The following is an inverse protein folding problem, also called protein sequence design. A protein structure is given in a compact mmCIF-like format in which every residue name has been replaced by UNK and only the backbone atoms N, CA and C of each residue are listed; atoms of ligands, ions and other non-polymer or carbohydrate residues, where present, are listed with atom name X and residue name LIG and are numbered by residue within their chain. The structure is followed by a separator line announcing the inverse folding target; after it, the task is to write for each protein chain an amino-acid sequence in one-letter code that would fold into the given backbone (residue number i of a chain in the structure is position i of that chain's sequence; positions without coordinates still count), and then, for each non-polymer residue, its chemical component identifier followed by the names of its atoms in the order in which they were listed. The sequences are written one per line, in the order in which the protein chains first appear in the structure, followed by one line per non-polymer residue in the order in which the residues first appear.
data_IF_994872168655
#
_entry.id   IF_994872168655
#
_cell.length_a   1.000
_cell.length_b   1.000
_cell.length_c   1.000
_cell.angle_alpha   90.00
_cell.angle_beta   90.00
_cell.angle_gamma   90.00
#
_symmetry.space_group_name_H-M   'P 1'
#
loop_
_entity.id
_entity.type
_entity.pdbx_description
1 polymer ?
#
# COMPACT_ATOMS: atom_id res chain seq x y z
N UNK A 1 22.90 23.60 -70.62
CA UNK A 1 23.20 23.79 -68.99
C UNK A 1 22.20 25.73 -69.17
N UNK A 2 20.84 26.04 -68.45
CA UNK A 2 20.36 25.61 -67.49
C UNK A 2 18.84 24.92 -67.11
N UNK A 3 18.33 24.30 -66.90
CA UNK A 3 16.76 24.14 -66.65
C UNK A 3 16.44 24.72 -65.39
N UNK A 4 15.24 25.85 -65.07
CA UNK A 4 15.20 26.64 -63.78
C UNK A 4 14.56 25.12 -63.08
N UNK A 5 15.43 25.22 -61.48
CA UNK A 5 14.49 24.35 -60.49
C UNK A 5 13.15 25.13 -60.47
N UNK A 6 12.53 24.12 -59.84
CA UNK A 6 10.86 24.80 -59.84
C UNK A 6 11.13 25.18 -58.03
N UNK A 7 10.06 26.28 -57.59
CA UNK A 7 10.54 26.91 -56.34
C UNK A 7 9.79 25.64 -55.04
N UNK A 8 10.85 25.19 -54.62
CA UNK A 8 10.68 24.74 -53.00
C UNK A 8 9.23 24.99 -52.64
N UNK A 9 8.41 24.55 -52.40
CA UNK A 9 7.03 24.44 -51.52
C UNK A 9 7.59 24.15 -50.05
N UNK A 10 7.71 25.25 -49.38
CA UNK A 10 7.99 24.72 -47.72
C UNK A 10 6.80 24.71 -47.31
N UNK A 11 6.32 23.10 -47.34
CA UNK A 11 5.51 22.58 -46.59
C UNK A 11 5.01 23.72 -45.01
N UNK A 12 4.28 24.75 -45.13
CA UNK A 12 3.64 25.19 -44.01
C UNK A 12 3.07 23.97 -43.05
N UNK A 13 3.98 22.81 -42.77
CA UNK A 13 3.14 22.21 -41.37
C UNK A 13 2.32 22.91 -40.72
N UNK A 14 0.91 22.40 -40.63
CA UNK A 14 -0.17 23.05 -39.73
C UNK A 14 -0.01 22.94 -38.59
N UNK A 15 0.37 23.70 -37.76
CA UNK A 15 0.17 24.23 -36.77
C UNK A 15 -0.86 24.25 -35.99
N UNK A 16 -1.81 24.50 -37.03
CA UNK A 16 -3.67 24.63 -36.49
C UNK A 16 -3.87 23.52 -35.91
N UNK A 17 -3.14 21.90 -36.45
CA UNK A 17 -3.87 21.09 -35.92
C UNK A 17 -3.13 20.00 -35.04
N UNK A 18 -2.21 20.47 -34.61
CA UNK A 18 -1.31 20.22 -33.55
C UNK A 18 -1.68 20.83 -31.99
N UNK A 19 -2.14 22.36 -32.43
CA UNK A 19 -3.00 23.14 -31.25
C UNK A 19 -4.52 22.26 -30.99
N UNK A 20 -4.82 21.57 -31.67
CA UNK A 20 -6.61 21.44 -31.41
C UNK A 20 -6.42 19.35 -30.97
N UNK A 21 -5.14 19.12 -31.46
CA UNK A 21 -4.36 17.54 -30.72
C UNK A 21 -4.32 18.10 -28.87
N UNK A 22 -3.83 18.77 -28.45
CA UNK A 22 -3.40 19.69 -27.77
C UNK A 22 -4.17 19.71 -26.65
N UNK A 23 -5.33 20.33 -27.26
CA UNK A 23 -6.65 20.51 -26.63
C UNK A 23 -7.49 19.15 -25.92
N UNK A 24 -7.50 18.20 -26.92
CA UNK A 24 -8.37 17.44 -26.98
C UNK A 24 -7.43 16.41 -26.32
N UNK A 25 -6.07 16.25 -25.79
CA UNK A 25 -5.19 15.75 -24.96
C UNK A 25 -5.53 16.34 -23.34
N UNK A 26 -5.35 17.42 -23.18
CA UNK A 26 -5.83 18.31 -22.22
C UNK A 26 -7.34 17.85 -21.57
N UNK A 27 -8.11 17.67 -22.41
CA UNK A 27 -9.99 17.11 -22.13
C UNK A 27 -9.11 15.95 -21.18
N UNK A 28 -9.17 14.89 -22.12
CA UNK A 28 -9.01 13.60 -21.59
C UNK A 28 -7.68 13.13 -20.14
N UNK A 29 -6.97 14.06 -20.07
CA UNK A 29 -5.61 13.92 -19.32
C UNK A 29 -7.38 14.50 -17.94
N UNK A 30 -7.64 15.65 -17.98
CA UNK A 30 -8.44 16.52 -17.06
C UNK A 30 -9.77 15.23 -16.37
N UNK A 31 -10.28 14.44 -17.30
CA UNK A 31 -11.29 13.21 -17.18
C UNK A 31 -10.77 12.24 -16.67
N UNK A 32 -9.21 11.89 -16.62
CA UNK A 32 -8.61 10.83 -16.52
C UNK A 32 -8.20 11.73 -15.35
N UNK A 33 -7.99 12.44 -14.62
CA UNK A 33 -7.60 12.96 -13.52
C UNK A 33 -8.54 12.92 -12.20
N UNK A 34 -9.75 13.74 -12.72
CA UNK A 34 -11.23 13.18 -11.99
C UNK A 34 -11.92 11.61 -11.76
N UNK A 35 -10.94 10.36 -12.89
CA UNK A 35 -11.43 9.40 -12.34
C UNK A 35 -10.51 8.45 -11.57
N UNK A 36 -9.07 9.36 -11.32
CA UNK A 36 -8.14 8.11 -10.83
C UNK A 36 -8.62 8.52 -9.34
N UNK A 37 -9.26 9.37 -8.48
CA UNK A 37 -9.66 9.14 -7.33
C UNK A 37 -10.83 9.80 -7.38
N UNK A 38 -11.95 9.17 -6.99
CA UNK A 38 -13.56 9.88 -7.23
C UNK A 38 -13.85 10.17 -5.19
N UNK A 39 -14.97 10.82 -5.37
CA UNK A 39 -15.50 10.75 -3.84
C UNK A 39 -16.20 9.60 -3.18
N UNK A 40 -15.99 8.43 -4.10
CA UNK A 40 -16.93 7.33 -4.08
C UNK A 40 -15.73 6.41 -3.81
N UNK A 41 -14.29 6.35 -4.30
CA UNK A 41 -13.25 5.90 -3.73
C UNK A 41 -12.44 6.29 -2.37
N UNK A 42 -12.80 7.28 -1.60
CA UNK A 42 -12.49 8.18 -1.02
C UNK A 42 -13.27 7.13 0.37
N UNK A 43 -14.73 7.50 0.24
CA UNK A 43 -15.39 7.15 0.67
C UNK A 43 -14.82 5.37 1.45
N UNK A 44 -14.80 4.45 0.32
CA UNK A 44 -14.73 3.12 0.28
C UNK A 44 -13.39 2.99 0.79
N UNK A 45 -12.46 4.36 1.04
CA UNK A 45 -10.86 3.88 1.62
C UNK A 45 -11.15 3.90 3.02
N UNK A 46 -12.22 5.39 3.31
CA UNK A 46 -12.26 5.57 4.55
C UNK A 46 -12.78 4.24 5.75
N UNK A 47 -13.89 3.32 4.86
CA UNK A 47 -15.02 2.39 5.21
C UNK A 47 -13.90 1.19 5.44
N UNK A 48 -13.27 1.22 4.19
CA UNK A 48 -11.67 -0.07 4.42
C UNK A 48 -10.92 -0.03 5.93
N UNK A 49 -10.56 1.29 5.96
CA UNK A 49 -9.48 1.23 7.05
C UNK A 49 -10.27 1.21 8.80
N UNK A 50 -11.43 1.58 8.41
CA UNK A 50 -12.24 1.51 9.79
C UNK A 50 -12.88 -0.38 10.10
N UNK A 51 -13.06 -0.83 8.95
CA UNK A 51 -12.86 -2.20 8.98
C UNK A 51 -11.40 -2.67 9.60
N UNK A 52 -10.48 -2.33 8.72
CA UNK A 52 -9.04 -2.87 8.95
C UNK A 52 -9.22 -2.48 10.60
N UNK A 53 -9.12 -1.42 11.41
CA UNK A 53 -8.88 -1.24 12.37
C UNK A 53 -9.88 -2.07 13.68
N UNK A 54 -11.12 -2.19 13.32
CA UNK A 54 -12.21 -2.81 14.13
C UNK A 54 -11.45 -4.43 14.27
N UNK A 55 -11.14 -4.77 12.89
CA UNK A 55 -10.70 -6.02 13.35
C UNK A 55 -9.13 -5.97 13.89
N UNK A 56 -8.09 -5.08 13.64
CA UNK A 56 -7.25 -5.00 14.41
C UNK A 56 -7.47 -5.53 16.09
N UNK A 57 -8.62 -4.62 16.46
CA UNK A 57 -8.98 -4.69 17.81
C UNK A 57 -9.52 -5.79 18.28
N UNK A 58 -10.17 -6.78 17.20
CA UNK A 58 -10.89 -7.92 17.32
C UNK A 58 -9.71 -9.16 17.33
N UNK A 59 -8.52 -9.02 16.44
CA UNK A 59 -7.29 -9.87 16.85
C UNK A 59 -6.39 -9.48 18.35
N UNK A 60 -6.25 -8.12 18.58
CA UNK A 60 -5.83 -7.65 20.15
C UNK A 60 -6.36 -8.34 21.00
N UNK A 61 -7.80 -8.70 21.34
CA UNK A 61 -8.26 -9.62 22.28
C UNK A 61 -8.49 -11.15 22.40
N UNK A 62 -9.02 -11.67 20.75
CA UNK A 62 -8.42 -12.74 20.35
C UNK A 62 -7.08 -13.11 20.90
N UNK A 63 -5.78 -12.92 20.66
CA UNK A 63 -4.48 -13.15 20.98
C UNK A 63 -4.31 -12.76 22.56
N UNK A 64 -4.99 -12.15 23.26
CA UNK A 64 -4.76 -11.97 24.42
C UNK A 64 -5.86 -12.61 25.54
N UNK A 65 -6.69 -13.30 25.03
CA UNK A 65 -7.40 -14.54 25.53
C UNK A 65 -6.76 -15.88 25.30
N UNK A 66 -5.90 -15.85 24.37
CA UNK A 66 -5.21 -17.29 23.79
C UNK A 66 -3.77 -16.93 25.17
N UNK A 67 -3.33 -15.63 25.42
CA UNK A 67 -2.35 -16.16 26.14
C UNK A 67 -2.52 -15.69 27.33
N UNK A 68 -3.48 -15.27 28.11
CA UNK A 68 -4.47 -16.07 29.39
C UNK A 68 -4.64 -17.16 29.71
N UNK A 69 -5.17 -17.89 28.52
CA UNK A 69 -5.22 -19.71 28.70
C UNK A 69 -3.76 -20.31 28.64
N UNK A 70 -2.74 -19.81 27.65
CA UNK A 70 -1.75 -20.42 28.03
C UNK A 70 -0.95 -20.02 29.00
N UNK A 71 -0.65 -18.95 29.50
CA UNK A 71 0.08 -18.74 31.03
C UNK A 71 -1.18 -19.55 32.18
N UNK A 72 -2.49 -19.98 32.26
CA UNK A 72 -2.62 -20.39 33.03
C UNK A 72 -2.41 -21.98 32.74
N UNK A 73 -2.46 -22.49 31.48
CA UNK A 73 -1.89 -24.04 31.41
C UNK A 73 -0.73 -24.38 31.95
N UNK A 74 0.35 -23.38 31.26
CA UNK A 74 1.66 -23.11 31.69
C UNK A 74 2.09 -23.27 33.34
N UNK A 75 1.49 -22.28 33.72
CA UNK A 75 1.74 -22.61 35.38
C UNK A 75 1.43 -23.77 36.28
N UNK A 76 0.07 -23.90 35.76
CA UNK A 76 -0.55 -25.13 36.69
C UNK A 76 0.47 -26.60 36.09
N UNK A 77 0.43 -26.74 34.71
CA UNK A 77 1.74 -27.75 34.67
C UNK A 77 2.98 -27.43 35.39
N UNK A 78 3.77 -26.68 35.56
CA UNK A 78 4.98 -26.58 35.75
C UNK A 78 4.73 -26.97 37.60
N UNK A 79 3.39 -26.27 37.80
CA UNK A 79 3.42 -26.22 39.48
C UNK A 79 2.71 -27.66 40.05
N UNK A 80 2.08 -28.53 39.45
CA UNK A 80 1.57 -29.62 39.67
C UNK A 80 2.26 -30.95 38.92
N UNK A 81 3.34 -30.38 38.10
CA UNK A 81 3.77 -32.00 37.17
C UNK A 81 4.68 -33.27 38.30
N UNK A 82 5.43 -32.50 39.62
CA UNK A 82 5.98 -33.21 39.85
C UNK A 82 5.60 -34.00 41.63
N UNK A 83 4.23 -32.85 41.62
CA UNK A 83 3.31 -33.73 42.86
C UNK A 83 2.42 -34.29 42.56
N UNK A 84 1.88 -34.40 41.07
CA UNK A 84 1.07 -35.71 40.58
C UNK A 84 2.31 -36.85 40.09
N UNK A 85 3.36 -36.55 39.82
CA UNK A 85 4.68 -37.57 39.54
C UNK A 85 4.46 -38.52 41.21
N UNK A 86 4.66 -37.63 42.17
CA UNK A 86 4.68 -38.37 43.53
C UNK A 86 3.41 -38.81 44.15
N UNK A 87 2.22 -38.57 42.98
CA UNK A 87 1.11 -39.11 44.06
C UNK A 87 0.66 -40.26 42.68
N UNK A 88 1.30 -40.65 41.82
CA UNK A 88 1.47 -41.64 40.87
C UNK A 88 -0.09 -41.64 40.46
N UNK A 89 -0.77 -39.82 39.83
CA UNK A 89 -1.45 -39.37 39.17
C UNK A 89 -1.29 -38.54 37.82
N UNK A 90 -0.01 -38.82 37.56
CA UNK A 90 0.77 -38.24 36.33
C UNK A 90 -0.01 -38.47 35.03
N UNK A 91 -0.29 -39.47 34.66
CA UNK A 91 -1.26 -39.79 33.67
C UNK A 91 -2.14 -39.16 33.23
N UNK A 92 -3.19 -38.69 34.50
CA UNK A 92 -5.01 -38.83 34.62
C UNK A 92 -4.53 -36.96 34.26
N UNK A 93 -3.24 -36.46 35.02
CA UNK A 93 -2.86 -35.02 34.88
C UNK A 93 -2.58 -34.45 33.64
N UNK A 94 -1.99 -35.37 32.92
CA UNK A 94 -1.25 -34.82 31.18
C UNK A 94 -2.72 -35.11 30.28
N UNK A 95 -3.42 -36.20 30.97
CA UNK A 95 -4.07 -36.66 29.88
C UNK A 95 -5.50 -35.26 30.04
N UNK A 96 -5.52 -34.67 31.14
CA UNK A 96 -6.34 -33.13 30.94
C UNK A 96 -5.49 -32.24 30.62
N UNK A 97 -4.52 -31.98 30.92
CA UNK A 97 -3.49 -31.09 30.18
C UNK A 97 -3.75 -31.21 28.58
N UNK A 98 -3.62 -32.25 27.68
CA UNK A 98 -3.64 -32.29 26.56
C UNK A 98 -5.01 -31.70 25.91
N UNK A 99 -6.44 -32.57 26.69
CA UNK A 99 -7.99 -31.60 26.49
C UNK A 99 -7.69 -30.35 26.48
N UNK A 100 -6.86 -29.52 27.54
CA UNK A 100 -7.31 -28.18 26.93
C UNK A 100 -6.14 -27.76 25.97
N UNK A 101 -4.96 -28.41 26.15
CA UNK A 101 -3.94 -27.93 24.85
C UNK A 101 -4.45 -28.21 23.50
N UNK A 102 -5.12 -28.93 23.44
CA UNK A 102 -6.22 -29.22 21.65
C UNK A 102 -7.19 -28.08 21.67
N UNK A 103 -7.89 -27.33 22.74
CA UNK A 103 -8.43 -26.15 22.64
C UNK A 103 -8.10 -25.39 22.31
N UNK A 104 -7.00 -24.73 22.92
CA UNK A 104 -6.30 -23.65 22.88
C UNK A 104 -5.85 -23.88 21.59
N UNK A 105 -5.25 -24.73 20.82
CA UNK A 105 -4.38 -25.20 19.69
C UNK A 105 -5.35 -24.18 18.45
N UNK A 106 -6.47 -24.37 18.95
CA UNK A 106 -7.42 -24.49 17.31
C UNK A 106 -7.40 -23.42 17.84
N UNK A 107 -7.42 -22.61 18.84
CA UNK A 107 -7.98 -21.13 19.24
C UNK A 107 -6.66 -20.35 18.57
N UNK A 108 -5.33 -20.72 18.55
CA UNK A 108 -4.30 -20.06 18.02
C UNK A 108 -4.24 -20.18 16.76
N UNK A 109 -4.87 -21.20 15.65
CA UNK A 109 -4.74 -21.28 14.74
C UNK A 109 -6.11 -20.08 13.75
N UNK A 110 -7.05 -20.18 15.06
CA UNK A 110 -8.01 -19.02 14.71
C UNK A 110 -7.31 -17.45 14.80
N UNK A 111 -6.36 -17.56 15.41
CA UNK A 111 -6.08 -16.34 15.65
C UNK A 111 -4.96 -16.13 14.73
N UNK A 112 -4.64 -16.73 14.34
CA UNK A 112 -2.92 -16.98 13.33
C UNK A 112 -3.78 -16.22 11.71
N UNK A 113 -4.88 -17.27 11.63
CA UNK A 113 -5.71 -16.56 10.07
C UNK A 113 -6.00 -15.57 10.12
N UNK A 114 -6.83 -15.06 10.82
CA UNK A 114 -7.14 -13.66 11.43
C UNK A 114 -5.80 -12.45 10.88
N UNK A 115 -4.51 -12.78 12.03
CA UNK A 115 -3.73 -11.83 11.54
C UNK A 115 -3.64 -11.97 10.34
N UNK A 116 -2.82 -13.15 9.36
CA UNK A 116 -2.28 -13.07 7.96
C UNK A 116 -3.69 -12.84 6.83
N UNK A 117 -4.75 -12.95 7.55
CA UNK A 117 -6.03 -12.11 6.82
C UNK A 117 -5.81 -10.52 6.89
N UNK A 118 -5.47 -9.71 7.82
CA UNK A 118 -5.65 -8.30 8.18
C UNK A 118 -4.42 -8.26 7.37
N UNK A 119 -2.81 -9.02 7.53
CA UNK A 119 -2.24 -8.31 6.92
C UNK A 119 -2.36 -8.52 5.44
N UNK A 120 -2.76 -9.12 4.76
CA UNK A 120 -3.07 -9.16 3.31
C UNK A 120 -4.37 -8.32 2.84
N UNK A 121 -4.97 -7.92 3.63
CA UNK A 121 -6.25 -6.61 3.36
C UNK A 121 -5.55 -5.89 3.62
N UNK A 122 -4.33 -5.45 4.66
CA UNK A 122 -3.99 -4.04 4.57
C UNK A 122 -2.90 -3.91 3.34
N UNK A 123 -2.04 -5.33 2.50
CA UNK A 123 -1.30 -4.94 1.32
C UNK A 123 -2.23 -4.77 0.21
N UNK A 124 -3.54 -5.75 0.58
CA UNK A 124 -4.09 -5.01 -0.88
C UNK A 124 -4.32 -3.70 -0.86
N UNK A 125 -5.03 -2.99 0.29
CA UNK A 125 -5.50 -1.81 -0.03
C UNK A 125 -4.16 -0.81 -0.13
N UNK A 126 -3.03 -1.08 -0.01
CA UNK A 126 -1.78 -0.28 -0.41
C UNK A 126 -1.48 -0.52 -1.64
N UNK A 127 -1.55 -1.49 -2.60
CA UNK A 127 -2.11 -2.00 -4.02
C UNK A 127 -2.32 -1.06 -4.36
N UNK A 128 -3.91 -1.31 -4.21
CA UNK A 128 -4.80 -0.50 -4.50
C UNK A 128 -4.27 0.94 -4.80
N UNK A 129 -3.76 1.89 -3.49
CA UNK A 129 -3.41 3.13 -3.93
C UNK A 129 -2.33 3.54 -4.60
N UNK A 130 -1.08 2.52 -4.45
CA UNK A 130 -0.03 2.57 -5.13
C UNK A 130 -0.26 2.56 -6.86
N UNK A 131 -1.80 1.40 -6.86
CA UNK A 131 -1.41 1.47 -8.53
C UNK A 131 -2.57 2.93 -9.06
N UNK A 132 -2.76 3.75 -8.14
CA UNK A 132 -3.75 5.05 -7.86
C UNK A 132 -2.59 6.12 -8.45
N UNK A 133 -1.55 6.01 -7.51
CA UNK A 133 -0.46 6.83 -7.45
C UNK A 133 0.37 7.20 -9.01
N UNK A 134 1.07 5.33 -9.16
CA UNK A 134 0.95 4.92 -10.64
C UNK A 134 0.31 5.62 -11.59
N UNK A 135 -0.83 6.01 -11.80
CA UNK A 135 -1.68 6.28 -12.80
C UNK A 135 -1.72 8.13 -12.83
N UNK A 136 -1.27 8.82 -11.46
CA UNK A 136 -1.14 10.14 -11.46
C UNK A 136 0.47 10.41 -11.74
N UNK A 137 1.38 9.38 -11.61
CA UNK A 137 2.52 10.18 -12.11
C UNK A 137 3.12 10.86 -13.10
N UNK A 138 2.75 10.11 -14.09
CA UNK A 138 3.05 10.71 -15.96
C UNK A 138 2.42 11.81 -15.86
N UNK A 139 1.51 12.32 -15.64
CA UNK A 139 0.71 13.66 -15.40
C UNK A 139 1.42 14.52 -14.32
N UNK A 140 2.32 14.15 -13.21
CA UNK A 140 2.69 15.11 -12.33
C UNK A 140 4.14 15.17 -12.88
N UNK A 141 4.64 14.53 -13.69
CA UNK A 141 6.14 14.57 -13.49
C UNK A 141 6.26 15.74 -15.12
N UNK A 142 5.41 15.80 -15.93
CA UNK A 142 5.44 16.69 -16.83
C UNK A 142 6.21 17.97 -17.38
N UNK A 143 6.02 18.53 -16.14
CA UNK A 143 6.47 19.98 -15.93
C UNK A 143 7.85 20.18 -15.16
N UNK A 144 8.88 20.66 -16.13
CA UNK A 144 9.61 22.18 -15.22
C UNK A 144 8.41 23.16 -15.56
N UNK A 145 7.86 23.25 -14.47
CA UNK A 145 6.96 24.39 -14.59
C UNK A 145 7.75 25.57 -14.53
N UNK A 146 8.64 25.85 -14.26
CA UNK A 146 10.13 27.08 -14.09
C UNK A 146 10.46 27.35 -15.57
N UNK A 147 10.27 26.43 -16.67
CA UNK A 147 10.71 26.15 -18.10
C UNK A 147 9.34 27.32 -19.01
N UNK A 148 8.24 26.29 -18.27
CA UNK A 148 7.09 26.64 -19.23
C UNK A 148 6.32 27.66 -18.64
N UNK A 149 6.20 28.12 -17.48
CA UNK A 149 5.84 29.55 -17.12
C UNK A 149 6.67 31.31 -18.04
N UNK A 150 8.11 30.28 -18.01
CA UNK A 150 8.98 31.43 -18.58
C UNK A 150 8.68 31.45 -20.47
N UNK A 151 8.44 30.35 -21.29
CA UNK A 151 8.08 30.65 -22.24
C UNK A 151 5.98 30.81 -22.65
N UNK A 152 5.75 30.64 -21.56
CA UNK A 152 3.93 31.50 -21.40
C UNK A 152 4.62 32.84 -21.19
N UNK A 153 5.48 33.38 -19.90
CA UNK A 153 5.45 34.90 -19.51
C UNK A 153 5.79 35.33 -21.32
N UNK A 154 6.77 34.52 -21.86
CA UNK A 154 7.43 35.47 -23.18
C UNK A 154 6.58 35.67 -23.89
N UNK A 155 5.69 34.52 -24.43
CA UNK A 155 3.92 34.68 -25.56
C UNK A 155 3.06 35.84 -24.78
N UNK A 156 2.78 36.14 -23.79
CA UNK A 156 2.22 36.96 -23.19
C UNK A 156 2.80 38.45 -23.21
N UNK A 157 4.28 38.41 -23.41
CA UNK A 157 4.73 39.79 -23.35
C UNK A 157 4.59 40.62 -25.02
N UNK A 158 4.70 39.34 -25.67
CA UNK A 158 4.35 39.32 -27.16
C UNK A 158 3.04 39.54 -27.60
N UNK A 159 2.02 39.37 -26.84
CA UNK A 159 0.70 39.47 -27.35
C UNK A 159 0.01 40.66 -26.70
N UNK A 160 1.03 41.39 -25.70
CA UNK A 160 0.79 42.80 -24.64
C UNK A 160 1.14 43.67 -25.67
N UNK A 161 2.27 43.25 -26.64
CA UNK A 161 2.78 44.05 -27.37
C UNK A 161 1.91 44.94 -28.67
N UNK A 162 1.69 43.56 -29.19
CA UNK A 162 0.57 43.38 -30.41
C UNK A 162 -0.83 44.16 -30.22
N UNK A 163 -1.77 43.73 -28.57
CA UNK A 163 -2.81 44.65 -28.35
C UNK A 163 -2.53 45.99 -28.50
N UNK A 164 -1.41 46.56 -27.62
CA UNK A 164 -1.44 48.00 -27.35
C UNK A 164 -0.55 48.58 -28.92
N UNK A 165 -0.56 47.68 -29.52
CA UNK A 165 0.15 48.74 -30.85
C UNK A 165 1.45 49.51 -30.54
N UNK A 166 2.47 48.94 -29.77
CA UNK A 166 3.36 49.62 -29.73
C UNK A 166 4.81 49.23 -30.42
N UNK A 167 5.07 49.35 -31.29
CA UNK A 167 6.08 49.26 -32.41
C UNK A 167 7.27 49.30 -31.91
N UNK A 168 8.05 49.73 -30.74
CA UNK A 168 9.06 50.35 -30.34
C UNK A 168 10.18 49.24 -30.11
N UNK A 169 9.67 47.65 -31.04
CA UNK A 169 10.86 46.64 -30.69
C UNK A 169 11.67 47.18 -31.83
N UNK A 170 13.07 46.70 -31.28
CA UNK A 170 14.48 46.83 -32.86
C UNK A 170 13.52 45.97 -33.85
N UNK A 171 14.35 46.34 -34.93
CA UNK A 171 14.00 45.56 -36.63
C UNK A 171 14.49 44.22 -35.95
N UNK A 172 15.49 43.78 -35.65
CA UNK A 172 16.04 42.45 -35.01
C UNK A 172 15.60 41.72 -34.52
N UNK A 173 15.01 42.34 -33.21
CA UNK A 173 13.77 41.81 -32.29
C UNK A 173 12.50 41.10 -33.37
N UNK A 174 12.18 42.26 -34.46
CA UNK A 174 10.79 41.87 -34.95
C UNK A 174 10.89 40.88 -35.98
N UNK A 175 12.06 40.79 -36.70
CA UNK A 175 12.25 39.69 -37.14
C UNK A 175 12.38 37.98 -36.88
N UNK A 176 12.88 38.20 -35.97
CA UNK A 176 13.01 36.85 -35.07
C UNK A 176 11.74 36.58 -34.50
N UNK A 177 10.98 37.38 -33.62
CA UNK A 177 9.54 37.14 -33.16
C UNK A 177 8.92 36.89 -33.61
N UNK A 178 8.53 38.22 -34.47
CA UNK A 178 7.25 38.39 -35.59
C UNK A 178 6.97 37.19 -36.62
N UNK A 179 8.62 36.78 -37.37
CA UNK A 179 8.20 36.08 -38.42
C UNK A 179 7.71 34.50 -38.49
N UNK A 180 8.34 34.34 -37.19
CA UNK A 180 7.81 32.43 -36.08
C UNK A 180 6.71 32.61 -35.86
N UNK A 181 6.28 33.74 -35.27
CA UNK A 181 4.79 33.90 -34.20
C UNK A 181 3.87 34.52 -34.88
N UNK A 182 2.89 32.87 -35.09
CA UNK A 182 1.33 32.97 -34.38
C UNK A 182 0.31 34.40 -34.48
N UNK A 183 -0.58 34.08 -35.53
CA UNK A 183 -1.78 34.94 -35.48
C UNK A 183 -2.30 34.63 -33.80
N UNK A 184 -2.54 36.15 -33.33
CA UNK A 184 -3.41 36.67 -32.12
C UNK A 184 -4.47 35.32 -31.22
N UNK A 185 -5.44 34.37 -32.43
CA UNK A 185 -5.76 33.20 -31.66
C UNK A 185 -5.02 32.30 -31.50
N UNK A 186 -3.51 32.19 -31.95
CA UNK A 186 -2.77 30.89 -32.18
C UNK A 186 -1.91 30.60 -30.38
N UNK A 187 -1.20 31.99 -30.28
CA UNK A 187 -1.11 32.43 -29.15
C UNK A 187 -1.60 32.12 -27.86
N UNK A 188 -2.83 32.27 -27.98
CA UNK A 188 -3.93 32.56 -27.05
C UNK A 188 -4.13 30.86 -26.59
N UNK A 189 -4.19 30.19 -27.74
CA UNK A 189 -4.49 28.90 -27.62
C UNK A 189 -3.21 27.60 -26.94
N UNK A 190 -2.02 28.47 -27.19
CA UNK A 190 -0.96 28.10 -26.97
C UNK A 190 -0.82 28.37 -25.44
N UNK A 191 -1.08 29.68 -25.05
CA UNK A 191 -0.93 29.53 -23.52
C UNK A 191 -2.11 29.32 -22.82
N UNK A 192 -3.13 28.89 -23.21
CA UNK A 192 -4.19 27.80 -22.50
C UNK A 192 -3.90 26.50 -22.53
N UNK A 193 -3.45 25.64 -23.86
CA UNK A 193 -2.91 24.53 -23.68
C UNK A 193 -2.16 24.39 -22.59
N UNK A 194 -1.56 24.76 -22.18
CA UNK A 194 -0.49 25.11 -21.31
C UNK A 194 -0.36 25.60 -19.93
N UNK A 195 -1.53 26.22 -19.77
CA UNK A 195 -2.00 26.58 -18.29
C UNK A 195 -3.18 25.22 -17.99
N UNK A 196 -3.81 24.68 -18.88
CA UNK A 196 -4.48 23.14 -18.40
C UNK A 196 -3.40 22.14 -18.44
N UNK A 197 -2.46 22.26 -18.92
CA UNK A 197 -1.49 21.44 -18.52
C UNK A 197 -0.78 21.20 -17.33
N UNK A 198 -0.58 22.47 -17.02
CA UNK A 198 0.56 22.61 -15.56
C UNK A 198 -0.63 22.63 -14.68
N UNK A 199 -2.11 23.13 -14.61
CA UNK A 199 -2.92 22.67 -13.75
C UNK A 199 -3.02 21.28 -13.88
N UNK A 200 -3.42 20.62 -14.75
CA UNK A 200 -3.66 18.60 -14.40
C UNK A 200 -2.06 18.62 -13.80
N UNK A 201 -1.13 18.91 -13.95
CA UNK A 201 0.33 18.16 -13.35
C UNK A 201 0.33 18.67 -12.02
N UNK A 202 0.22 19.95 -11.44
CA UNK A 202 -0.14 20.62 -10.07
C UNK A 202 -1.25 19.47 -9.37
N UNK A 203 -2.25 19.50 -9.65
CA UNK A 203 -3.44 18.29 -9.22
C UNK A 203 -3.29 17.16 -9.08
N UNK A 204 -2.62 16.56 -10.46
CA UNK A 204 -1.58 15.31 -10.16
C UNK A 204 -0.71 14.50 -9.05
N UNK A 205 -0.11 16.14 -8.79
CA UNK A 205 0.92 15.94 -7.82
C UNK A 205 0.63 16.00 -6.32
N UNK A 206 -0.37 17.08 -6.13
CA UNK A 206 -1.19 17.24 -5.11
C UNK A 206 -1.75 15.79 -4.25
N UNK A 207 -2.11 15.48 -5.60
CA UNK A 207 -3.31 14.40 -5.12
C UNK A 207 -1.96 12.89 -5.00
N UNK A 208 -1.23 12.69 -5.91
CA UNK A 208 -0.36 11.76 -5.41
C UNK A 208 0.15 11.69 -3.97
N UNK A 209 0.65 12.82 -3.90
CA UNK A 209 1.30 12.97 -2.50
C UNK A 209 -0.31 12.67 -1.43
N UNK A 210 -1.03 13.06 -1.41
CA UNK A 210 -2.68 12.71 -0.35
C UNK A 210 -2.75 11.53 -0.89
N UNK A 211 -2.64 10.55 -1.23
CA UNK A 211 -2.26 8.84 -1.48
C UNK A 211 -1.38 8.66 -1.27
N UNK A 212 -0.30 9.09 -1.36
CA UNK A 212 1.19 8.65 -0.17
C UNK A 212 1.10 8.37 0.93
N UNK A 213 0.36 10.05 1.56
CA UNK A 213 0.21 10.09 3.20
C UNK A 213 -0.85 8.50 3.48
N UNK A 214 -2.14 8.78 2.69
CA UNK A 214 -2.82 7.26 3.39
C UNK A 214 -2.21 5.99 3.14
N UNK A 215 -1.30 6.23 2.32
CA UNK A 215 -0.54 4.35 2.29
C UNK A 215 0.51 4.52 3.35
N UNK A 216 0.97 5.72 3.67
CA UNK A 216 1.64 5.57 4.87
C UNK A 216 1.48 5.43 6.12
N UNK A 217 0.05 6.22 6.42
CA UNK A 217 -0.94 5.55 7.20
C UNK A 217 -1.42 4.15 7.66
N UNK A 218 -1.48 3.49 6.66
CA UNK A 218 -1.78 1.65 6.36
C UNK A 218 -0.37 0.78 6.61
N UNK A 219 0.78 1.85 6.26
CA UNK A 219 2.24 1.18 6.46
C UNK A 219 2.06 0.98 8.31
N UNK A 220 1.66 2.23 8.99
CA UNK A 220 1.56 2.46 10.00
C UNK A 220 1.06 1.30 11.01
N UNK A 221 -0.05 0.55 10.24
CA UNK A 221 -0.26 -0.50 10.99
C UNK A 221 0.24 -2.04 10.88
N UNK A 222 1.22 -2.54 9.80
CA UNK A 222 1.62 -3.38 9.91
C UNK A 222 2.78 -3.96 11.05
N UNK A 223 3.31 -3.40 11.84
CA UNK A 223 4.16 -3.53 13.07
C UNK A 223 3.18 -4.14 13.77
N UNK A 224 1.75 -3.33 14.17
CA UNK A 224 1.50 -3.51 15.05
C UNK A 224 0.53 -4.76 15.14
N UNK A 225 0.75 -5.26 13.82
CA UNK A 225 0.06 -6.64 13.30
C UNK A 225 1.15 -7.91 13.37
N UNK A 226 2.34 -7.42 12.77
CA UNK A 226 3.55 -7.96 12.92
C UNK A 226 3.93 -8.28 14.43
N UNK A 227 3.83 -7.61 15.27
CA UNK A 227 4.01 -7.62 16.89
C UNK A 227 2.79 -9.17 17.61
N UNK A 228 1.75 -8.59 17.01
CA UNK A 228 0.51 -10.03 17.52
C UNK A 228 1.05 -11.02 16.37
N UNK A 229 1.48 -11.23 15.00
CA UNK A 229 2.25 -12.38 14.65
C UNK A 229 3.38 -13.11 15.74
N UNK A 230 3.82 -12.04 16.12
CA UNK A 230 5.14 -12.50 16.95
C UNK A 230 5.12 -13.06 18.51
N UNK A 231 3.71 -12.22 18.85
CA UNK A 231 3.62 -12.96 20.01
C UNK A 231 2.45 -14.12 20.27
N UNK A 232 2.02 -14.92 19.13
CA UNK A 232 1.42 -15.68 18.84
C UNK A 232 2.44 -16.58 18.63
N UNK A 233 3.24 -17.03 18.02
CA UNK A 233 4.13 -17.86 17.87
C UNK A 233 5.14 -18.11 18.80
N UNK A 234 5.37 -17.24 19.65
CA UNK A 234 6.08 -17.55 21.14
C UNK A 234 5.03 -18.02 22.11
N UNK A 235 3.70 -18.15 22.23
CA UNK A 235 2.79 -19.16 22.53
C UNK A 235 2.13 -20.02 22.28
N UNK A 236 2.57 -20.17 20.52
CA UNK A 236 2.60 -21.54 19.69
C UNK A 236 3.94 -22.68 20.43
N UNK A 237 4.91 -22.08 20.33
CA UNK A 237 5.83 -22.65 20.85
C UNK A 237 5.99 -23.43 22.20
N UNK A 238 5.54 -22.54 23.34
CA UNK A 238 5.04 -22.57 24.63
C UNK A 238 4.57 -23.63 24.36
N UNK A 239 3.05 -24.00 23.68
CA UNK A 239 2.24 -24.91 24.33
C UNK A 239 2.70 -25.92 23.92
N UNK A 240 3.36 -26.18 22.57
CA UNK A 240 4.71 -27.43 21.93
C UNK A 240 5.19 -27.91 22.65
N UNK A 241 6.22 -27.24 23.61
CA UNK A 241 6.69 -27.60 24.36
C UNK A 241 6.02 -28.46 25.24
N UNK A 242 4.83 -27.45 26.19
CA UNK A 242 4.42 -28.50 27.18
C UNK A 242 3.67 -30.10 26.90
N UNK A 243 3.57 -29.83 24.87
CA UNK A 243 2.61 -31.37 24.41
C UNK A 243 3.88 -31.87 24.27
N UNK A 244 5.18 -31.88 24.03
CA UNK A 244 6.57 -32.32 23.94
C UNK A 244 6.87 -32.84 25.12
N UNK A 245 7.09 -32.10 26.59
CA UNK A 245 7.33 -32.93 28.21
C UNK A 245 6.35 -33.83 27.92
N UNK A 246 4.79 -33.70 27.52
CA UNK A 246 3.85 -34.27 28.46
C UNK A 246 3.90 -35.82 27.76
N UNK A 247 4.10 -35.56 26.40
CA UNK A 247 4.79 -37.27 25.24
C UNK A 247 6.18 -37.95 26.01
N UNK A 248 7.19 -37.32 26.90
CA UNK A 248 8.07 -37.89 27.27
C UNK A 248 7.90 -38.59 28.31
N UNK A 249 6.99 -37.71 29.39
CA UNK A 249 6.70 -38.65 30.50
C UNK A 249 5.84 -39.60 30.38
N UNK A 250 4.59 -39.46 29.29
CA UNK A 250 3.95 -40.33 29.20
C UNK A 250 4.06 -41.68 28.70
N UNK A 251 5.12 -41.91 27.92
CA UNK A 251 6.09 -42.73 27.14
C UNK A 251 7.21 -43.43 28.36
N UNK A 252 7.78 -42.75 29.38
CA UNK A 252 8.54 -42.92 30.75
C UNK A 252 7.73 -43.85 31.08
N UNK A 253 6.69 -43.40 31.70
CA UNK A 253 5.50 -44.08 32.13
C UNK A 253 5.06 -45.38 31.77
N UNK A 254 5.29 -45.52 30.63
CA UNK A 254 4.51 -46.75 29.81
C UNK A 254 5.81 -47.75 30.53
N UNK A 255 7.06 -47.14 30.04
CA UNK A 255 8.02 -48.15 30.30
C UNK A 255 8.39 -48.56 31.34
N UNK A 256 8.26 -47.78 32.34
CA UNK A 256 8.35 -47.95 34.20
C UNK A 256 7.09 -49.13 34.81
N UNK A 257 6.11 -48.86 34.08
CA UNK A 257 4.76 -49.92 34.47
C UNK A 257 4.95 -51.39 33.95
N UNK A 258 5.20 -50.77 32.31
CA UNK A 258 5.63 -52.47 32.54
C UNK A 258 7.16 -53.29 32.75
N UNK A 259 8.04 -52.19 32.85
CA UNK A 259 9.06 -53.13 34.60
C UNK A 259 8.62 -53.49 35.46
N UNK A 260 7.51 -52.59 36.08
CA UNK A 260 7.16 -53.48 37.80
C UNK A 260 6.34 -54.67 37.03
N UNK A 261 5.76 -54.61 35.97
CA UNK A 261 4.73 -55.97 35.63
C UNK A 261 5.54 -56.85 35.51
N UNK A 262 7.05 -56.73 34.58
CA UNK A 262 7.51 -58.09 34.00
C UNK A 262 8.04 -58.37 35.58
N UNK A 263 8.58 -57.57 37.09
CA UNK A 263 9.34 -57.46 38.21
C UNK A 263 8.13 -58.45 38.98
N UNK A 264 6.67 -58.29 38.67
CA UNK A 264 6.18 -59.30 39.81
C UNK A 264 5.27 -60.46 38.91
N UNK A 265 5.96 -60.93 37.41
CA UNK A 265 5.90 -62.09 37.21
C UNK A 265 6.74 -62.88 37.01
N UNK A 266 7.76 -62.55 37.78
CA UNK A 266 8.81 -63.48 38.12
C UNK A 266 8.76 -64.66 39.30
N UNK A 267 8.67 -65.40 39.04
CA UNK A 267 7.99 -67.16 40.49
C UNK A 267 10.07 -66.98 41.09
N UNK A 268 9.40 -66.90 42.47
CA UNK A 268 10.58 -67.23 43.23
C UNK A 268 10.70 -68.71 43.46
#
# INVERSE_FOLDING_TARGET
MLIPEPPQVETLIAETDDAGIGMSYVLREEEQLAQVWSEADRTEHEHSVREIIDRLGGVRQLVEVVRIRSDSIWERFITLTLERLLSNQLREFLDGVDVQILALSQQMVEADCEIDRLRARVQKRRGWLKEKIAALEPMAHRTSTQTHLNMMLARVEGLEAYLLGRKDVAPEAYEYHYKRHTTLPGDLLYIRVRLSTTRIAILASNRSKQLGELDTELVGLLPEIDRYKSALTALVTRIECISEISRYWLAYLDIAGDEKIAASQEPE
#
